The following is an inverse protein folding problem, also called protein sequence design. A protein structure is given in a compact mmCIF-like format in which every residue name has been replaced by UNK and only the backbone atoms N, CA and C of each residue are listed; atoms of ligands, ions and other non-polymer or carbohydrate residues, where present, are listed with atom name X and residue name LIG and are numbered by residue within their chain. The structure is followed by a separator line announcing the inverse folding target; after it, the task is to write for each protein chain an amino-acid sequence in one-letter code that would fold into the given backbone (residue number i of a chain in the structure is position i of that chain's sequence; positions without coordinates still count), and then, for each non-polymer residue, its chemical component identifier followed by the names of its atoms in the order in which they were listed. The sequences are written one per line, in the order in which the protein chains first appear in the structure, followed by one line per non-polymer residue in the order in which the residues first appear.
data_IF_103606755321
#
_entry.id   IF_103606755321
#
_cell.length_a   1.000
_cell.length_b   1.000
_cell.length_c   1.000
_cell.angle_alpha   90.00
_cell.angle_beta   90.00
_cell.angle_gamma   90.00
#
_symmetry.space_group_name_H-M   'P 1'
#
loop_
_entity.id
_entity.type
_entity.pdbx_description
1 polymer ?
#
# COMPACT_ATOMS: atom_id res chain seq x y z
N UNK A 1 41.89 -12.08 -59.62
CA UNK A 1 40.62 -12.09 -59.17
C UNK A 1 39.30 -12.04 -59.43
N UNK A 2 38.77 -11.16 -60.97
CA UNK A 2 37.95 -12.29 -61.34
C UNK A 2 36.21 -11.82 -60.42
N UNK A 3 35.60 -11.82 -61.27
CA UNK A 3 33.83 -11.19 -61.21
C UNK A 3 33.26 -10.75 -60.42
N UNK A 4 32.06 -10.09 -60.31
CA UNK A 4 31.30 -9.39 -61.16
C UNK A 4 30.58 -8.85 -60.92
N UNK A 5 30.61 -7.42 -61.05
CA UNK A 5 29.27 -6.70 -62.34
C UNK A 5 27.81 -7.00 -61.76
N UNK A 6 27.13 -5.85 -61.75
CA UNK A 6 25.65 -5.38 -61.88
C UNK A 6 24.52 -6.59 -61.49
N UNK A 7 23.86 -4.95 -60.21
CA UNK A 7 21.87 -5.09 -61.19
C UNK A 7 21.55 -4.26 -60.02
N UNK A 8 20.95 -2.94 -60.84
CA UNK A 8 20.12 -2.09 -60.89
C UNK A 8 19.34 -2.13 -59.51
N UNK A 9 18.97 -0.71 -59.18
CA UNK A 9 18.08 0.56 -58.96
C UNK A 9 16.45 -0.26 -59.15
N UNK A 10 15.87 -0.36 -57.83
CA UNK A 10 14.56 0.93 -57.67
C UNK A 10 14.25 0.15 -56.03
N UNK A 11 13.31 1.06 -55.98
CA UNK A 11 11.86 1.20 -55.29
C UNK A 11 11.80 1.25 -54.12
N UNK A 12 11.86 2.90 -53.54
CA UNK A 12 11.06 3.51 -52.41
C UNK A 12 10.94 3.51 -50.34
N UNK A 13 11.41 4.33 -49.97
CA UNK A 13 11.46 4.20 -48.23
C UNK A 13 10.28 3.84 -47.88
N UNK A 14 10.12 2.32 -47.04
CA UNK A 14 9.15 2.16 -45.83
C UNK A 14 9.48 2.69 -44.77
N UNK A 15 8.66 4.29 -43.94
CA UNK A 15 8.47 4.72 -43.31
C UNK A 15 8.18 3.75 -42.33
N UNK A 16 9.25 3.97 -41.44
CA UNK A 16 9.43 3.07 -39.75
C UNK A 16 8.45 4.15 -39.11
N UNK A 17 7.20 3.14 -38.81
CA UNK A 17 6.07 3.78 -37.69
C UNK A 17 6.80 3.81 -36.83
N UNK A 18 6.86 4.82 -36.20
CA UNK A 18 7.07 4.79 -34.45
C UNK A 18 5.94 4.60 -34.04
N UNK A 19 5.74 2.91 -33.73
CA UNK A 19 5.07 2.37 -32.85
C UNK A 19 5.64 2.88 -31.54
N UNK A 20 4.95 3.89 -30.94
CA UNK A 20 4.86 4.03 -29.31
C UNK A 20 4.41 3.19 -28.65
N UNK A 21 5.34 2.08 -28.36
CA UNK A 21 5.25 1.18 -27.05
C UNK A 21 4.32 1.76 -26.18
N UNK A 22 2.66 1.59 -26.19
CA UNK A 22 2.38 2.22 -24.85
C UNK A 22 2.62 1.42 -24.34
N UNK A 23 3.42 1.42 -23.28
CA UNK A 23 3.64 0.96 -21.91
C UNK A 23 2.68 1.15 -20.73
N UNK A 24 1.97 0.46 -20.81
CA UNK A 24 0.19 0.36 -19.84
C UNK A 24 1.23 0.96 -18.28
N UNK A 25 1.12 2.20 -18.22
CA UNK A 25 1.50 2.79 -16.57
C UNK A 25 0.50 2.44 -15.69
N UNK A 26 1.47 2.05 -14.89
CA UNK A 26 0.98 1.00 -13.45
C UNK A 26 0.10 1.95 -13.18
N UNK A 27 -1.05 2.68 -12.84
CA UNK A 27 -2.16 2.90 -13.03
C UNK A 27 -2.18 2.90 -11.15
N UNK A 28 -2.10 4.22 -10.48
CA UNK A 28 -1.82 4.18 -8.88
C UNK A 28 -3.58 3.93 -8.41
N UNK A 29 -3.55 3.47 -6.98
CA UNK A 29 -4.86 3.20 -6.49
C UNK A 29 -5.30 4.86 -5.84
N UNK A 30 -4.76 5.81 -6.01
CA UNK A 30 -4.87 6.94 -4.76
C UNK A 30 -5.21 8.33 -5.58
N UNK A 31 -4.35 7.78 -7.38
CA UNK A 31 -4.94 9.03 -8.03
C UNK A 31 -6.09 8.87 -9.13
N UNK A 32 -6.83 9.36 -9.09
CA UNK A 32 -8.12 9.33 -9.63
C UNK A 32 -7.48 9.54 -11.65
N UNK A 33 -8.37 8.62 -12.36
CA UNK A 33 -7.81 8.74 -13.87
C UNK A 33 -8.75 9.74 -14.45
N UNK A 34 -8.13 10.93 -14.51
CA UNK A 34 -8.85 12.14 -15.29
C UNK A 34 -9.48 11.98 -16.72
N UNK A 35 -9.13 10.88 -17.37
CA UNK A 35 -9.46 10.79 -18.42
C UNK A 35 -10.80 9.66 -18.37
N UNK A 36 -10.62 9.18 -17.23
CA UNK A 36 -11.95 8.11 -17.18
C UNK A 36 -13.18 8.58 -16.41
N UNK A 37 -12.89 9.97 -15.72
CA UNK A 37 -13.58 10.18 -14.73
C UNK A 37 -15.10 11.63 -15.94
N UNK A 38 -16.06 11.73 -14.89
CA UNK A 38 -16.99 12.62 -15.25
C UNK A 38 -16.81 13.90 -14.17
N UNK A 39 -16.42 15.05 -14.57
CA UNK A 39 -16.67 15.77 -13.18
C UNK A 39 -17.28 16.25 -12.86
N UNK A 40 -18.33 16.80 -13.89
CA UNK A 40 -19.76 17.39 -14.00
C UNK A 40 -20.67 16.70 -13.18
N UNK A 41 -20.67 15.36 -13.60
CA UNK A 41 -21.52 14.13 -12.67
C UNK A 41 -20.69 14.34 -11.23
N UNK A 42 -19.77 14.29 -11.39
CA UNK A 42 -18.81 14.17 -9.88
C UNK A 42 -19.45 15.62 -9.18
N UNK A 43 -19.02 16.33 -9.51
CA UNK A 43 -19.70 17.65 -8.98
C UNK A 43 -20.93 18.05 -8.38
N UNK A 44 -21.68 17.71 -9.10
CA UNK A 44 -23.51 17.78 -9.23
C UNK A 44 -23.39 16.51 -8.05
N UNK A 45 -23.54 15.38 -8.15
CA UNK A 45 -23.47 14.34 -6.72
C UNK A 45 -22.95 15.00 -5.37
N UNK A 46 -21.89 16.04 -5.49
CA UNK A 46 -21.06 16.54 -4.05
C UNK A 46 -21.72 17.90 -3.96
N UNK A 47 -22.48 18.44 -4.46
CA UNK A 47 -23.33 20.18 -4.70
C UNK A 47 -24.86 19.29 -4.82
N UNK A 48 -25.22 19.02 -5.08
CA UNK A 48 -26.96 19.01 -4.84
C UNK A 48 -27.62 17.41 -4.49
N UNK A 49 -26.68 16.24 -4.38
CA UNK A 49 -27.11 14.82 -3.59
C UNK A 49 -27.74 15.36 -2.00
N UNK A 50 -27.25 16.93 -1.30
CA UNK A 50 -27.74 17.21 0.18
C UNK A 50 -29.04 17.99 -0.22
N UNK A 51 -29.64 19.03 -0.83
CA UNK A 51 -30.57 20.08 -0.82
C UNK A 51 -32.04 18.84 -0.79
N UNK A 52 -32.04 17.84 0.52
CA UNK A 52 -33.17 17.04 0.45
C UNK A 52 -33.87 17.79 1.39
N UNK A 53 -33.19 18.38 2.35
CA UNK A 53 -33.47 18.54 3.60
C UNK A 53 -34.11 19.87 4.06
N UNK A 54 -34.17 21.02 2.88
CA UNK A 54 -34.90 22.38 3.79
C UNK A 54 -36.20 22.53 2.98
N UNK A 55 -37.17 22.89 3.71
CA UNK A 55 -38.53 22.95 2.90
C UNK A 55 -39.29 22.26 2.26
N UNK A 56 -40.57 21.39 2.30
CA UNK A 56 -41.08 20.63 1.51
C UNK A 56 -42.41 21.38 1.01
N UNK A 57 -42.16 23.01 0.67
CA UNK A 57 -42.89 24.25 0.17
C UNK A 57 -42.83 24.50 -1.10
N UNK A 58 -41.55 24.41 -2.28
CA UNK A 58 -41.09 24.55 -3.65
C UNK A 58 -40.78 24.10 -4.76
N UNK A 59 -41.54 23.20 -5.23
CA UNK A 59 -41.42 23.00 -6.72
C UNK A 59 -42.44 21.23 -7.01
N UNK A 60 -44.06 21.99 -7.18
CA UNK A 60 -44.94 21.26 -8.16
C UNK A 60 -44.16 20.98 -9.10
N UNK A 61 -43.29 19.85 -9.03
CA UNK A 61 -42.93 19.14 -10.51
C UNK A 61 -44.05 18.41 -10.83
N UNK A 62 -43.98 18.85 -12.63
CA UNK A 62 -44.89 18.60 -13.55
C UNK A 62 -45.06 17.17 -13.49
N UNK A 63 -45.80 15.82 -13.83
CA UNK A 63 -45.39 14.96 -14.11
C UNK A 63 -44.32 14.68 -15.56
N UNK A 64 -44.85 15.27 -16.13
CA UNK A 64 -43.92 15.84 -17.53
C UNK A 64 -42.62 15.68 -17.31
N UNK A 65 -41.82 16.48 -16.05
CA UNK A 65 -40.83 17.72 -15.85
C UNK A 65 -40.10 15.93 -15.21
N UNK A 66 -40.94 15.03 -14.10
CA UNK A 66 -40.35 14.05 -13.68
C UNK A 66 -39.57 13.12 -14.29
N UNK A 67 -40.88 12.80 -15.25
CA UNK A 67 -40.44 11.66 -16.28
C UNK A 67 -39.25 12.15 -16.96
N UNK A 68 -39.08 13.31 -17.62
CA UNK A 68 -38.23 13.71 -18.20
C UNK A 68 -36.45 14.17 -17.53
N UNK A 69 -36.82 14.44 -16.47
CA UNK A 69 -35.83 13.78 -15.30
C UNK A 69 -35.14 12.54 -15.38
N UNK A 70 -36.21 11.55 -14.93
CA UNK A 70 -36.17 10.46 -14.86
C UNK A 70 -35.22 9.63 -16.38
N UNK A 71 -35.99 9.91 -17.81
CA UNK A 71 -35.38 9.93 -18.94
C UNK A 71 -33.92 10.61 -19.03
N UNK A 72 -33.79 11.72 -18.42
CA UNK A 72 -32.22 12.39 -18.78
C UNK A 72 -31.35 11.71 -17.90
N UNK A 73 -31.84 10.73 -16.43
CA UNK A 73 -31.19 10.13 -15.25
C UNK A 73 -30.68 8.66 -15.72
N UNK A 74 -31.68 8.43 -16.70
CA UNK A 74 -30.93 7.03 -17.80
C UNK A 74 -30.58 7.36 -18.51
N UNK A 75 -30.46 8.30 -19.64
CA UNK A 75 -29.47 8.40 -20.45
C UNK A 75 -27.95 9.04 -20.26
N UNK A 76 -27.94 9.76 -19.37
CA UNK A 76 -26.45 9.91 -18.35
C UNK A 76 -26.10 9.02 -17.46
N UNK A 77 -26.96 7.75 -17.20
CA UNK A 77 -26.40 6.74 -16.34
C UNK A 77 -26.18 7.25 -15.18
N UNK A 78 -27.10 7.83 -14.69
CA UNK A 78 -26.81 8.81 -13.38
C UNK A 78 -27.13 7.95 -12.13
N UNK A 79 -27.28 6.40 -12.11
CA UNK A 79 -27.10 5.43 -11.57
C UNK A 79 -26.09 4.80 -11.24
N UNK A 80 -25.23 5.51 -11.58
CA UNK A 80 -23.32 5.49 -10.94
C UNK A 80 -23.58 5.24 -9.33
N UNK A 81 -22.58 4.62 -8.87
CA UNK A 81 -22.47 4.91 -7.48
C UNK A 81 -21.21 5.31 -7.08
N UNK A 82 -20.55 5.66 -8.46
CA UNK A 82 -19.31 6.10 -8.31
C UNK A 82 -18.96 6.94 -8.72
N UNK A 83 -18.65 8.01 -8.00
CA UNK A 83 -17.78 9.19 -8.82
C UNK A 83 -16.56 9.65 -9.24
N UNK A 84 -15.94 8.87 -8.84
CA UNK A 84 -13.96 8.41 -8.95
C UNK A 84 -13.93 7.11 -9.77
N UNK A 85 -13.31 7.44 -10.99
CA UNK A 85 -12.07 6.77 -12.07
C UNK A 85 -11.01 6.09 -12.15
N UNK A 86 -10.60 5.29 -11.62
CA UNK A 86 -8.84 4.89 -11.58
C UNK A 86 -8.47 4.13 -12.46
N UNK A 87 -9.53 3.73 -13.35
CA UNK A 87 -9.37 3.09 -14.94
C UNK A 87 -10.63 3.15 -16.09
N UNK A 88 -9.69 3.63 -16.94
CA UNK A 88 -10.98 3.72 -18.45
C UNK A 88 -11.51 2.58 -18.34
N UNK A 89 -12.99 2.89 -17.98
CA UNK A 89 -13.83 1.56 -18.70
C UNK A 89 -13.29 1.11 -20.19
N UNK A 90 -13.68 0.20 -20.35
CA UNK A 90 -13.81 -0.75 -21.84
C UNK A 90 -15.15 -0.11 -22.69
N UNK A 91 -14.41 0.32 -24.02
CA UNK A 91 -15.75 0.93 -24.88
C UNK A 91 -16.69 0.38 -24.61
N UNK A 92 -17.79 0.30 -24.05
CA UNK A 92 -19.26 -0.02 -23.72
C UNK A 92 -19.70 -0.49 -25.58
N UNK A 93 -19.55 -1.58 -25.74
CA UNK A 93 -20.23 -2.31 -27.02
C UNK A 93 -20.92 -1.37 -27.38
N UNK A 94 -21.33 -0.77 -28.56
CA UNK A 94 -22.40 -0.23 -29.18
C UNK A 94 -23.56 -1.25 -29.71
N UNK A 95 -24.75 -1.48 -28.82
CA UNK A 95 -25.42 -2.20 -28.95
C UNK A 95 -26.05 -1.54 -30.29
N UNK A 96 -26.20 -2.74 -31.34
CA UNK A 96 -26.77 -3.42 -32.53
C UNK A 96 -27.74 -4.12 -31.89
N UNK A 97 -28.90 -3.71 -32.21
CA UNK A 97 -30.16 -4.62 -32.14
C UNK A 97 -30.67 -5.26 -30.95
N UNK A 98 -31.73 -5.11 -30.32
CA UNK A 98 -32.29 -6.06 -29.09
C UNK A 98 -32.16 -7.61 -29.76
N UNK A 99 -31.46 -8.47 -28.76
CA UNK A 99 -31.21 -9.82 -28.45
C UNK A 99 -32.17 -10.27 -27.15
N UNK A 100 -33.57 -10.59 -27.99
CA UNK A 100 -34.16 -11.70 -27.08
C UNK A 100 -33.21 -12.75 -26.84
N UNK A 101 -33.17 -13.32 -25.60
CA UNK A 101 -32.20 -14.40 -25.32
C UNK A 101 -30.68 -14.31 -24.74
N UNK A 102 -30.44 -13.40 -23.88
CA UNK A 102 -29.37 -14.08 -23.05
C UNK A 102 -29.83 -13.32 -21.61
N UNK A 103 -30.37 -14.46 -20.88
CA UNK A 103 -30.25 -14.63 -19.48
C UNK A 103 -28.97 -15.43 -19.31
N UNK A 104 -27.99 -14.31 -19.59
CA UNK A 104 -26.59 -14.85 -18.56
C UNK A 104 -26.38 -14.13 -17.88
N UNK A 105 -26.49 -15.16 -16.56
CA UNK A 105 -26.14 -14.31 -14.88
C UNK A 105 -24.97 -13.74 -15.03
N UNK A 106 -25.26 -12.57 -13.89
CA UNK A 106 -24.18 -11.48 -13.60
C UNK A 106 -23.68 -12.22 -12.66
N UNK A 107 -22.57 -13.07 -13.01
CA UNK A 107 -21.36 -13.56 -12.22
C UNK A 107 -20.93 -12.62 -11.45
N UNK A 108 -21.41 -12.01 -10.32
CA UNK A 108 -20.84 -11.41 -9.19
C UNK A 108 -19.53 -11.76 -9.08
N UNK A 109 -18.34 -11.21 -9.47
CA UNK A 109 -17.53 -12.01 -8.85
C UNK A 109 -17.17 -11.73 -7.17
N UNK A 110 -16.40 -12.78 -6.97
CA UNK A 110 -16.86 -12.89 -5.39
C UNK A 110 -15.71 -11.99 -5.00
N UNK A 111 -16.15 -11.18 -4.25
CA UNK A 111 -15.01 -10.07 -3.26
C UNK A 111 -13.85 -10.78 -2.40
N UNK A 112 -12.54 -10.52 -2.98
CA UNK A 112 -11.51 -11.29 -2.76
C UNK A 112 -11.61 -11.00 -0.85
N UNK A 113 -10.90 -12.62 -0.65
CA UNK A 113 -11.03 -12.22 1.28
C UNK A 113 -10.20 -11.83 1.70
N UNK A 114 -11.02 -10.67 2.63
CA UNK A 114 -9.77 -9.65 3.45
C UNK A 114 -8.76 -10.74 4.22
N UNK A 115 -7.63 -10.47 4.08
CA UNK A 115 -6.53 -11.31 4.86
C UNK A 115 -7.02 -11.28 6.41
N UNK A 116 -7.05 -12.33 6.84
CA UNK A 116 -7.62 -12.32 8.78
C UNK A 116 -6.04 -12.42 8.87
N UNK A 117 -6.04 -11.77 10.23
CA UNK A 117 -5.07 -11.69 11.20
C UNK A 117 -5.16 -11.18 12.68
N UNK A 118 -4.80 -12.17 13.27
CA UNK A 118 -5.53 -12.86 14.37
C UNK A 118 -5.18 -11.44 15.32
N UNK A 119 -5.85 -11.63 16.88
CA UNK A 119 -5.89 -10.75 17.60
C UNK A 119 -5.15 -11.16 18.74
N UNK A 120 -4.85 -12.55 19.07
CA UNK A 120 -4.08 -13.20 19.94
C UNK A 120 -2.07 -13.25 19.74
N UNK A 121 -1.75 -12.91 20.56
CA UNK A 121 -0.48 -12.87 20.57
C UNK A 121 -0.04 -14.57 20.09
N UNK A 122 1.02 -14.78 19.22
CA UNK A 122 1.26 -16.18 19.21
C UNK A 122 2.18 -16.38 20.17
N UNK A 123 3.05 -15.78 20.55
CA UNK A 123 3.75 -16.09 21.99
C UNK A 123 3.83 -14.81 22.70
N UNK A 124 3.71 -15.20 23.85
CA UNK A 124 4.10 -14.27 25.30
C UNK A 124 5.30 -14.62 26.20
N UNK A 125 6.14 -13.70 25.93
CA UNK A 125 7.50 -13.83 26.62
C UNK A 125 7.86 -12.59 27.92
N UNK A 126 8.31 -13.50 29.17
CA UNK A 126 8.28 -12.48 30.28
C UNK A 126 9.64 -11.78 30.17
N UNK A 127 9.23 -10.49 30.15
CA UNK A 127 10.49 -9.14 30.48
C UNK A 127 10.49 -8.78 31.54
N UNK A 128 10.77 -9.57 32.84
CA UNK A 128 11.38 -9.02 34.47
C UNK A 128 12.52 -7.73 34.11
N UNK A 129 11.97 -6.69 35.02
CA UNK A 129 12.74 -5.75 35.07
C UNK A 129 12.85 -4.73 33.63
N UNK A 130 12.06 -4.90 32.68
CA UNK A 130 12.31 -4.06 31.82
C UNK A 130 11.84 -2.40 32.28
N UNK A 131 12.75 -1.12 31.80
CA UNK A 131 12.67 0.22 31.96
C UNK A 131 12.02 0.50 31.67
N UNK A 132 10.53 0.95 32.72
CA UNK A 132 9.50 1.96 31.85
C UNK A 132 9.98 3.62 31.41
N UNK A 133 10.91 3.11 30.56
CA UNK A 133 11.24 5.19 30.13
C UNK A 133 10.99 4.76 28.58
N UNK A 134 10.23 5.48 28.24
CA UNK A 134 10.00 6.31 27.38
C UNK A 134 11.17 6.88 25.65
N UNK A 135 12.38 6.97 26.05
CA UNK A 135 13.50 7.38 25.31
C UNK A 135 14.35 6.47 25.04
N UNK A 136 13.92 5.00 25.98
CA UNK A 136 14.64 4.06 25.85
C UNK A 136 14.88 3.34 24.70
N UNK A 137 15.60 2.53 23.81
CA UNK A 137 15.71 1.69 22.19
C UNK A 137 16.29 0.58 23.15
N UNK A 138 15.45 -0.63 23.96
CA UNK A 138 16.08 -1.75 24.69
C UNK A 138 15.69 -2.76 23.69
N UNK A 139 15.11 -3.22 22.75
CA UNK A 139 14.59 -4.37 22.19
C UNK A 139 15.13 -3.92 20.51
N UNK A 140 15.61 -5.20 19.90
CA UNK A 140 15.90 -5.04 18.55
C UNK A 140 15.65 -6.47 17.74
N UNK A 141 15.43 -6.86 16.23
CA UNK A 141 15.44 -8.18 16.17
C UNK A 141 16.41 -8.62 14.57
N UNK A 142 17.10 -8.98 15.24
CA UNK A 142 18.27 -9.26 14.25
C UNK A 142 17.54 -10.22 12.82
N UNK A 143 18.67 -9.95 11.60
CA UNK A 143 18.26 -10.64 10.68
C UNK A 143 18.50 -12.32 11.03
N UNK A 144 18.99 -12.40 11.64
CA UNK A 144 19.14 -14.51 12.06
C UNK A 144 18.12 -15.07 13.07
N UNK A 145 16.72 -13.98 13.13
CA UNK A 145 15.62 -14.61 14.02
C UNK A 145 15.93 -14.45 15.36
N UNK A 146 17.19 -13.92 16.01
CA UNK A 146 17.33 -13.33 17.20
C UNK A 146 16.67 -12.06 17.72
N UNK A 147 15.94 -12.19 18.93
CA UNK A 147 15.41 -11.12 19.41
C UNK A 147 16.56 -10.90 20.84
N UNK A 148 17.09 -9.86 20.86
CA UNK A 148 17.95 -8.78 21.78
C UNK A 148 16.97 -7.87 22.19
N UNK A 149 16.84 -8.35 23.91
CA UNK A 149 16.19 -7.52 24.93
C UNK A 149 17.04 -6.86 26.35
N UNK A 150 16.98 -5.13 26.75
CA UNK A 150 18.17 -4.97 27.72
C UNK A 150 16.79 -5.16 29.15
N UNK A 151 17.11 -6.13 30.12
CA UNK A 151 16.29 -5.92 31.02
C UNK A 151 16.99 -5.64 32.42
N UNK A 152 16.71 -4.65 32.54
CA UNK A 152 17.99 -4.21 34.19
C UNK A 152 19.41 -3.57 33.45
N UNK A 153 19.97 -4.14 33.59
CA UNK A 153 21.56 -4.17 33.40
C UNK A 153 22.28 -5.22 32.07
N UNK A 154 21.40 -6.20 32.20
CA UNK A 154 21.93 -7.21 31.27
C UNK A 154 20.69 -7.53 30.08
N UNK A 155 21.84 -7.43 28.98
CA UNK A 155 20.93 -7.84 27.31
C UNK A 155 20.73 -9.24 27.12
N UNK A 156 19.60 -10.41 26.91
CA UNK A 156 19.28 -11.06 26.57
C UNK A 156 19.03 -11.19 25.26
N UNK A 157 19.11 -12.14 24.83
CA UNK A 157 18.83 -12.92 23.30
C UNK A 157 17.71 -14.26 23.85
N UNK A 158 17.05 -14.15 22.49
CA UNK A 158 15.84 -14.90 22.56
C UNK A 158 15.96 -15.77 21.57
N UNK A 159 16.67 -16.85 20.64
CA UNK A 159 16.67 -17.16 19.27
C UNK A 159 14.57 -17.46 19.40
N UNK A 160 14.01 -17.26 17.80
CA UNK A 160 12.93 -17.01 17.58
C UNK A 160 12.08 -18.54 17.03
N UNK A 161 13.79 -19.45 16.85
CA UNK A 161 13.47 -20.70 16.02
C UNK A 161 13.21 -21.74 16.94
N UNK A 162 14.66 -21.75 17.77
CA UNK A 162 14.46 -22.44 18.81
C UNK A 162 13.40 -22.15 19.84
N UNK A 163 13.39 -21.38 20.65
CA UNK A 163 12.81 -20.85 21.26
C UNK A 163 13.52 -20.62 22.60
N UNK A 164 14.76 -20.74 22.81
CA UNK A 164 15.89 -20.50 23.71
C UNK A 164 16.61 -19.18 23.91
N UNK A 165 16.74 -19.22 25.23
CA UNK A 165 17.03 -17.73 25.69
C UNK A 165 18.36 -17.84 26.50
N UNK A 166 19.50 -16.53 26.11
CA UNK A 166 20.87 -16.49 26.57
C UNK A 166 20.96 -15.37 26.72
N UNK A 167 21.74 -15.54 27.97
CA UNK A 167 22.50 -14.12 28.44
C UNK A 167 23.17 -13.43 27.45
N UNK A 168 23.25 -12.55 26.75
CA UNK A 168 24.86 -12.42 26.13
C UNK A 168 25.73 -11.36 26.76
N UNK A 169 25.60 -9.86 27.85
CA UNK A 169 26.03 -9.30 28.41
C UNK A 169 25.32 -8.23 30.24
N UNK A 170 25.92 -9.08 31.13
CA UNK A 170 25.87 -7.89 32.02
C UNK A 170 26.75 -7.18 32.31
N UNK A 171 26.14 -5.85 32.51
CA UNK A 171 26.95 -4.52 32.51
C UNK A 171 26.66 -3.76 33.94
N UNK A 172 27.90 -3.54 34.70
CA UNK A 172 27.98 -3.37 35.43
C UNK A 172 26.99 -2.12 36.33
N UNK A 173 26.87 -2.12 37.58
CA UNK A 173 26.00 -0.94 37.89
C UNK A 173 26.56 0.61 38.09
N UNK A 174 28.10 0.52 38.36
CA UNK A 174 28.74 1.72 38.28
C UNK A 174 28.88 2.13 36.73
N UNK A 175 28.74 1.21 35.65
CA UNK A 175 28.76 1.77 34.26
C UNK A 175 27.65 2.87 33.43
N UNK A 176 26.66 2.10 34.57
CA UNK A 176 25.18 2.31 34.09
C UNK A 176 24.50 1.68 33.20
N UNK A 177 22.86 2.01 33.18
CA UNK A 177 22.10 1.25 32.80
C UNK A 177 21.98 0.79 31.18
N UNK A 178 21.87 -0.18 30.37
CA UNK A 178 21.41 -0.13 29.19
C UNK A 178 20.19 0.90 28.46
N UNK A 179 20.67 1.49 27.75
CA UNK A 179 19.65 3.23 27.16
C UNK A 179 19.34 2.32 25.87
N UNK A 180 20.10 1.47 25.18
CA UNK A 180 19.94 1.01 23.54
C UNK A 180 20.25 -0.14 23.04
N UNK A 181 19.92 -1.11 22.26
CA UNK A 181 20.27 -2.16 21.66
C UNK A 181 19.72 -1.92 20.37
N UNK A 182 21.32 -2.16 19.26
CA UNK A 182 21.03 -2.58 17.81
C UNK A 182 21.81 -3.76 17.37
N UNK A 183 21.06 -4.41 16.35
CA UNK A 183 21.54 -5.40 15.64
C UNK A 183 22.38 -4.81 14.52
N UNK A 184 23.32 -5.14 14.04
CA UNK A 184 24.12 -5.11 12.98
C UNK A 184 23.67 -5.67 11.44
N UNK A 185 23.87 -5.21 10.29
CA UNK A 185 23.02 -5.80 9.33
C UNK A 185 23.67 -7.48 9.16
N UNK A 186 24.72 -7.90 9.80
CA UNK A 186 25.52 -8.73 9.62
C UNK A 186 24.60 -9.89 10.47
N UNK A 187 23.90 -9.75 11.23
CA UNK A 187 23.06 -10.66 12.30
C UNK A 187 24.33 -11.45 13.16
N UNK A 188 25.34 -10.82 13.47
CA UNK A 188 26.28 -11.39 14.04
C UNK A 188 26.97 -10.47 15.36
N UNK A 189 26.49 -9.16 14.71
CA UNK A 189 26.94 -8.03 15.91
C UNK A 189 25.40 -7.48 16.72
N UNK A 190 26.14 -6.89 17.62
CA UNK A 190 25.22 -5.81 18.77
C UNK A 190 25.60 -4.88 19.24
N UNK A 191 25.47 -3.74 18.79
CA UNK A 191 25.75 -1.82 19.78
C UNK A 191 24.48 -2.53 20.42
N UNK A 192 25.37 -2.02 21.89
CA UNK A 192 25.13 -1.98 23.52
C UNK A 192 25.63 -0.09 23.74
N UNK A 193 24.40 0.38 23.67
CA UNK A 193 24.30 1.76 24.48
C UNK A 193 24.52 1.75 25.87
N UNK A 194 25.32 2.52 26.24
CA UNK A 194 25.09 2.51 27.83
C UNK A 194 24.84 3.80 28.43
N UNK A 195 24.29 4.28 29.53
CA UNK A 195 24.33 5.68 30.06
C UNK A 195 25.51 5.86 31.03
N UNK A 196 26.49 6.45 30.12
CA UNK A 196 28.06 6.43 31.08
C UNK A 196 27.86 7.29 31.91
N UNK A 197 27.77 7.07 33.28
CA UNK A 197 27.66 8.01 34.73
C UNK A 197 29.16 8.32 35.15
N UNK A 198 30.27 8.31 34.52
CA UNK A 198 31.68 8.97 34.91
C UNK A 198 32.03 9.69 33.67
N UNK A 199 32.08 11.07 34.05
CA UNK A 199 33.05 11.95 33.70
C UNK A 199 34.72 11.82 33.58
N UNK A 200 34.79 11.37 32.34
CA UNK A 200 36.29 11.53 31.62
C UNK A 200 36.38 10.48 30.80
N UNK A 201 36.31 10.59 29.14
CA UNK A 201 36.40 10.02 28.49
C UNK A 201 35.43 8.73 28.17
N UNK A 202 34.54 8.73 27.28
CA UNK A 202 33.42 7.68 26.96
C UNK A 202 33.38 7.29 25.54
N UNK A 203 33.95 6.28 25.21
CA UNK A 203 34.03 5.40 23.96
C UNK A 203 32.77 4.47 23.89
N UNK A 204 31.92 4.45 23.22
CA UNK A 204 31.09 3.10 22.79
C UNK A 204 31.30 1.79 22.77
N UNK A 205 31.19 1.27 23.56
CA UNK A 205 31.69 0.05 23.42
C UNK A 205 30.98 -1.32 22.43
N UNK A 206 31.58 -1.78 21.12
CA UNK A 206 30.99 -2.55 20.09
C UNK A 206 31.25 -4.06 21.01
N UNK A 207 30.10 -4.73 21.09
CA UNK A 207 30.29 -6.10 21.57
C UNK A 207 30.55 -7.10 20.55
N UNK A 208 30.67 -7.85 20.31
CA UNK A 208 31.27 -9.06 19.47
C UNK A 208 30.38 -10.25 20.16
N UNK A 209 29.55 -10.64 19.17
CA UNK A 209 28.92 -11.78 20.00
C UNK A 209 29.84 -12.97 19.45
#
# INVERSE_FOLDING_TARGET
MLKKAETVLAKFPKLVSVVTLFVPAKLDRFIPNRSAMDFDYAHYMLTEGKKGKENPAVSSSSPSRDAYRKQLAETFNMNRTRILAFKNKPPTPMESIPNEFSSAAHQVKPAKPRRHIPQTSERTLDAPDLMDDYYLNLLDWGSSNVLSIALGNTVYLWDASEGTTSELVTIDEEIGPVTSVKWAPDGRHIAVGLKTLRSSYGTPQLIDC
#
